data_IF_691093071182
#
_entry.id   IF_691093071182
#
_cell.length_a   1.000
_cell.length_b   1.000
_cell.length_c   1.000
_cell.angle_alpha   90.00
_cell.angle_beta   90.00
_cell.angle_gamma   90.00
#
_symmetry.space_group_name_H-M   'P 1'
#
loop_
_entity.id
_entity.type
_entity.pdbx_description
1 polymer ?
#
# COMPACT_ATOMS: atom_id res chain seq x y z
N UNK A 1 -24.97 42.39 10.96
CA UNK A 1 -24.50 43.79 9.77
C UNK A 1 -24.57 43.16 8.47
N UNK A 2 -25.04 43.02 7.48
CA UNK A 2 -25.40 42.15 6.43
C UNK A 2 -24.51 42.45 5.45
N UNK A 3 -23.37 42.91 4.62
CA UNK A 3 -22.78 43.00 3.35
C UNK A 3 -21.41 42.37 3.00
N UNK A 4 -21.92 41.77 1.69
CA UNK A 4 -21.90 42.07 0.68
C UNK A 4 -22.65 41.13 -0.25
N UNK A 5 -23.41 41.41 -0.93
CA UNK A 5 -24.54 40.29 -2.24
C UNK A 5 -24.76 41.36 -3.23
N UNK A 6 -23.45 41.55 -4.02
CA UNK A 6 -23.43 42.21 -5.04
C UNK A 6 -22.61 42.07 -6.52
N UNK A 7 -22.63 40.83 -6.88
CA UNK A 7 -21.95 40.10 -8.07
C UNK A 7 -22.71 39.15 -8.91
N UNK A 8 -23.93 38.92 -8.66
CA UNK A 8 -24.46 37.52 -9.51
C UNK A 8 -25.50 38.34 -10.58
N UNK A 9 -25.31 39.51 -11.16
CA UNK A 9 -26.45 40.49 -12.18
C UNK A 9 -25.65 40.92 -13.21
N UNK A 10 -24.77 40.52 -14.28
CA UNK A 10 -24.42 41.13 -15.49
C UNK A 10 -23.94 40.78 -16.34
N UNK A 11 -24.37 40.14 -17.57
CA UNK A 11 -24.67 40.01 -18.79
C UNK A 11 -24.64 38.69 -19.22
N UNK A 12 -25.89 37.41 -19.40
CA UNK A 12 -26.02 37.03 -20.65
C UNK A 12 -25.48 37.62 -21.57
N UNK A 13 -24.99 36.76 -22.60
CA UNK A 13 -25.50 37.12 -24.33
C UNK A 13 -24.61 35.77 -24.87
N UNK A 14 -25.40 34.70 -25.98
CA UNK A 14 -25.24 34.47 -27.10
C UNK A 14 -23.50 33.49 -27.03
N UNK A 15 -23.47 32.33 -27.32
CA UNK A 15 -23.99 31.82 -28.81
C UNK A 15 -23.90 30.07 -29.16
N UNK A 16 -25.31 29.42 -29.51
CA UNK A 16 -25.56 28.38 -30.29
C UNK A 16 -24.48 26.94 -30.08
N UNK A 17 -25.43 26.00 -30.04
CA UNK A 17 -25.83 24.57 -30.66
C UNK A 17 -24.94 24.04 -31.43
N UNK A 18 -24.60 22.89 -31.05
CA UNK A 18 -24.40 21.89 -32.36
C UNK A 18 -22.91 20.89 -32.08
N UNK A 19 -23.58 19.52 -31.73
CA UNK A 19 -22.76 18.50 -32.35
C UNK A 19 -22.54 17.13 -31.45
N UNK A 20 -23.93 16.15 -31.55
CA UNK A 20 -23.89 15.68 -32.90
C UNK A 20 -23.44 14.08 -33.50
N UNK A 21 -23.01 13.21 -32.01
CA UNK A 21 -22.60 11.87 -32.39
C UNK A 21 -23.53 11.00 -32.74
N UNK A 22 -23.82 10.45 -34.20
CA UNK A 22 -24.66 9.52 -34.17
C UNK A 22 -23.53 7.87 -34.43
N UNK A 23 -24.16 7.08 -33.11
CA UNK A 23 -23.29 6.05 -33.10
C UNK A 23 -23.24 5.01 -34.47
N UNK A 24 -22.56 4.97 -35.07
CA UNK A 24 -22.46 3.55 -36.29
C UNK A 24 -21.27 2.93 -36.50
N UNK A 25 -20.77 2.13 -35.95
CA UNK A 25 -20.11 1.09 -36.51
C UNK A 25 -20.30 0.06 -35.78
N UNK A 26 -20.78 -1.62 -36.60
CA UNK A 26 -21.19 -2.67 -36.80
C UNK A 26 -19.53 -3.48 -35.99
N UNK A 27 -19.88 -3.75 -34.42
CA UNK A 27 -18.67 -4.79 -34.74
C UNK A 27 -19.47 -6.65 -34.85
N UNK A 28 -18.43 -6.92 -35.91
CA UNK A 28 -18.33 -8.02 -37.01
C UNK A 28 -18.10 -9.13 -36.13
N UNK A 29 -18.59 -10.07 -35.63
CA UNK A 29 -18.22 -11.53 -35.12
C UNK A 29 -17.14 -11.73 -36.47
N UNK A 30 -16.14 -12.28 -35.85
CA UNK A 30 -15.12 -13.30 -36.49
C UNK A 30 -14.82 -14.51 -35.34
N UNK A 31 -15.41 -15.75 -35.71
CA UNK A 31 -15.16 -16.96 -35.14
C UNK A 31 -13.93 -17.19 -35.77
N UNK A 32 -12.51 -18.17 -35.32
CA UNK A 32 -11.85 -18.75 -35.82
C UNK A 32 -11.16 -19.50 -34.64
N UNK A 33 -11.69 -20.98 -34.42
CA UNK A 33 -11.14 -22.07 -34.19
C UNK A 33 -9.69 -22.02 -34.11
N UNK A 34 -9.01 -23.11 -33.26
CA UNK A 34 -7.77 -24.35 -33.84
C UNK A 34 -6.40 -23.69 -33.01
N UNK A 35 -6.17 -24.79 -32.03
CA UNK A 35 -6.31 -26.16 -31.71
C UNK A 35 -5.46 -26.35 -30.31
N UNK A 36 -5.57 -27.84 -30.18
CA UNK A 36 -4.89 -27.90 -28.88
C UNK A 36 -3.94 -28.29 -28.98
N UNK A 37 -3.04 -28.49 -27.94
CA UNK A 37 -1.97 -29.10 -27.68
C UNK A 37 -1.36 -29.34 -25.88
N UNK A 38 -1.62 -30.12 -25.35
CA UNK A 38 -1.40 -31.00 -24.13
C UNK A 38 0.26 -31.43 -23.92
N UNK A 39 1.04 -31.06 -23.69
CA UNK A 39 2.16 -31.72 -23.24
C UNK A 39 2.67 -32.00 -21.83
N UNK A 40 2.66 -33.32 -21.24
CA UNK A 40 3.18 -33.87 -19.93
C UNK A 40 5.00 -34.40 -19.94
N UNK A 41 5.19 -34.43 -18.85
CA UNK A 41 6.37 -35.00 -19.16
C UNK A 41 7.01 -35.04 -17.56
N UNK A 42 6.69 -36.01 -17.11
CA UNK A 42 7.24 -36.41 -15.47
C UNK A 42 9.07 -36.35 -15.36
N UNK A 43 9.47 -37.01 -14.72
CA UNK A 43 10.69 -38.31 -14.24
C UNK A 43 11.95 -37.29 -13.96
N UNK A 44 12.45 -36.85 -12.15
CA UNK A 44 13.90 -37.27 -12.38
C UNK A 44 13.79 -38.09 -11.20
N UNK A 45 13.71 -39.47 -10.83
CA UNK A 45 14.50 -40.35 -9.92
C UNK A 45 15.77 -40.10 -9.41
N UNK A 46 16.70 -39.76 -8.82
CA UNK A 46 17.86 -40.75 -8.90
C UNK A 46 18.53 -41.28 -6.97
N UNK A 47 18.32 -42.10 -6.71
CA UNK A 47 19.27 -43.01 -5.66
C UNK A 47 20.15 -42.82 -5.65
N UNK A 48 21.38 -42.87 -4.67
CA UNK A 48 22.68 -43.11 -4.47
C UNK A 48 22.95 -42.92 -2.66
N UNK A 49 23.30 -44.09 -2.49
CA UNK A 49 23.44 -44.39 -0.36
C UNK A 49 25.02 -43.76 -0.31
N UNK A 50 25.25 -43.28 0.84
CA UNK A 50 26.47 -43.97 1.32
C UNK A 50 26.61 -43.96 3.48
N UNK A 51 26.99 -44.56 3.45
CA UNK A 51 27.11 -45.03 5.18
C UNK A 51 28.53 -44.52 5.70
N UNK A 52 28.20 -43.52 6.58
CA UNK A 52 29.32 -43.81 7.70
C UNK A 52 29.42 -43.24 9.22
N UNK A 53 29.18 -44.59 10.19
CA UNK A 53 29.92 -44.06 11.43
C UNK A 53 30.43 -42.80 11.74
N UNK A 54 30.48 -41.99 12.33
CA UNK A 54 31.75 -41.38 12.84
C UNK A 54 31.13 -41.08 14.85
N UNK A 55 32.53 -41.65 15.34
CA UNK A 55 32.49 -41.86 16.45
C UNK A 55 32.32 -40.77 17.66
N UNK A 56 31.39 -41.02 18.84
CA UNK A 56 31.05 -40.75 19.64
C UNK A 56 32.65 -39.92 20.18
N UNK A 57 33.15 -38.55 20.21
CA UNK A 57 34.12 -37.72 21.33
C UNK A 57 32.54 -37.27 22.03
N UNK A 58 32.98 -37.80 23.44
CA UNK A 58 32.22 -36.64 24.44
C UNK A 58 32.78 -35.98 24.87
N UNK A 59 32.56 -34.66 24.40
CA UNK A 59 32.63 -33.39 24.71
C UNK A 59 32.01 -32.97 25.87
N UNK A 60 32.84 -33.11 27.20
CA UNK A 60 32.36 -32.25 28.41
C UNK A 60 32.42 -31.43 28.14
N UNK A 61 31.21 -30.40 27.20
CA UNK A 61 30.77 -28.61 27.75
C UNK A 61 29.86 -28.80 28.92
N UNK A 62 30.57 -28.24 29.40
CA UNK A 62 29.74 -27.59 30.54
C UNK A 62 29.19 -26.65 30.25
N UNK A 63 28.01 -27.22 30.09
CA UNK A 63 26.88 -26.63 30.23
C UNK A 63 26.41 -25.56 31.56
N UNK A 64 27.15 -24.60 30.97
CA UNK A 64 26.54 -23.77 32.25
C UNK A 64 25.13 -22.99 31.18
N UNK A 65 24.16 -24.10 32.18
CA UNK A 65 22.73 -23.05 32.30
C UNK A 65 22.63 -22.33 32.93
N UNK A 66 22.77 -20.73 32.23
CA UNK A 66 22.23 -19.52 32.60
C UNK A 66 20.72 -20.02 32.66
N UNK A 67 20.27 -20.00 33.70
CA UNK A 67 18.70 -19.98 34.03
C UNK A 67 18.06 -18.83 33.71
N UNK A 68 18.09 -18.90 31.97
CA UNK A 68 17.73 -17.37 31.28
C UNK A 68 15.76 -17.53 31.59
N UNK A 69 15.54 -17.14 32.46
CA UNK A 69 14.01 -16.72 32.81
C UNK A 69 13.43 -15.96 31.58
N UNK A 70 12.40 -16.82 30.69
CA UNK A 70 11.67 -15.49 29.75
C UNK A 70 10.53 -14.75 30.07
N UNK A 71 10.77 -13.20 30.14
CA UNK A 71 9.95 -12.69 31.09
C UNK A 71 8.66 -11.83 30.20
N UNK A 72 8.93 -12.14 28.95
CA UNK A 72 8.01 -12.13 28.01
C UNK A 72 7.81 -12.73 26.60
N UNK A 73 6.66 -14.06 26.28
CA UNK A 73 6.90 -14.11 25.26
C UNK A 73 6.32 -14.09 24.13
N UNK A 74 6.82 -14.05 22.66
CA UNK A 74 6.05 -13.52 21.67
C UNK A 74 4.55 -13.67 21.36
N UNK A 75 3.74 -12.75 20.98
CA UNK A 75 2.38 -12.59 21.21
C UNK A 75 2.22 -13.86 19.69
N UNK A 76 2.95 -13.94 18.61
CA UNK A 76 2.50 -14.84 17.69
C UNK A 76 2.35 -16.44 18.10
N UNK A 77 0.65 -16.60 17.67
CA UNK A 77 0.38 -18.34 17.72
C UNK A 77 1.93 -19.17 17.20
N UNK A 78 2.02 -20.00 18.40
CA UNK A 78 2.68 -20.49 18.14
C UNK A 78 3.81 -20.67 17.96
N UNK A 79 4.39 -19.36 18.03
CA UNK A 79 6.17 -18.74 18.74
C UNK A 79 6.22 -19.21 20.50
N UNK A 80 7.05 -19.40 20.61
CA UNK A 80 7.49 -19.70 22.17
C UNK A 80 9.17 -18.87 22.50
N UNK A 81 9.47 -18.03 21.18
CA UNK A 81 10.89 -17.26 21.40
C UNK A 81 10.62 -16.15 22.35
N UNK A 82 11.92 -15.70 23.31
CA UNK A 82 11.45 -14.31 23.96
C UNK A 82 10.99 -13.42 23.37
N UNK A 83 9.54 -12.40 23.39
CA UNK A 83 9.17 -11.63 23.01
C UNK A 83 10.31 -10.12 23.71
N UNK A 84 11.07 -9.71 22.55
CA UNK A 84 12.11 -8.49 23.10
C UNK A 84 11.45 -6.76 22.65
N UNK A 85 10.76 -6.83 21.88
CA UNK A 85 10.36 -5.82 21.23
C UNK A 85 8.84 -5.50 21.45
N UNK A 86 8.93 -4.44 21.75
CA UNK A 86 7.26 -3.76 22.49
C UNK A 86 6.32 -2.98 21.37
N UNK A 87 5.32 -3.28 21.36
CA UNK A 87 4.18 -3.21 20.39
C UNK A 87 3.31 -2.95 20.99
N UNK A 88 2.37 -1.64 20.80
CA UNK A 88 1.16 -1.13 21.22
C UNK A 88 0.02 -1.76 19.74
N UNK A 89 -1.11 -3.04 20.53
CA UNK A 89 -2.07 -3.72 19.46
C UNK A 89 -2.71 -2.57 19.36
N UNK A 90 -4.03 -2.92 18.01
CA UNK A 90 -5.39 -2.13 18.12
C UNK A 90 -5.71 -1.89 19.03
N UNK A 91 -6.07 -2.73 19.79
CA UNK A 91 -6.80 -3.31 21.65
C UNK A 91 -6.36 -1.85 22.35
N UNK A 92 -5.20 -1.45 22.05
CA UNK A 92 -4.48 -0.34 23.11
C UNK A 92 -3.75 -1.40 24.43
N UNK A 93 -3.54 -2.57 24.02
CA UNK A 93 -2.94 -3.47 24.73
C UNK A 93 -1.34 -3.87 24.39
N UNK A 94 -0.39 -3.90 25.37
CA UNK A 94 0.49 -3.96 25.15
C UNK A 94 1.38 -5.52 24.50
N UNK A 95 1.73 -5.28 23.18
CA UNK A 95 2.60 -7.28 22.92
C UNK A 95 3.72 -7.11 22.55
N UNK A 96 4.12 -8.57 23.00
CA UNK A 96 5.54 -8.63 23.02
C UNK A 96 5.84 -9.60 21.61
N UNK A 97 6.94 -9.48 20.86
CA UNK A 97 7.59 -9.96 19.36
C UNK A 97 8.90 -10.20 19.72
N UNK A 98 9.21 -11.37 19.35
CA UNK A 98 10.96 -11.82 18.90
C UNK A 98 10.80 -11.14 17.83
N UNK A 99 12.05 -10.89 17.08
CA UNK A 99 13.31 -10.16 16.39
C UNK A 99 12.24 -10.17 14.60
N UNK A 100 12.47 -11.93 14.79
CA UNK A 100 11.84 -12.32 13.42
C UNK A 100 10.05 -11.56 12.87
N UNK A 101 9.11 -11.82 13.83
CA UNK A 101 7.67 -11.46 14.07
C UNK A 101 8.03 -9.66 13.83
N UNK A 102 8.84 -9.30 14.49
CA UNK A 102 9.08 -7.65 14.92
C UNK A 102 8.97 -7.08 13.17
N UNK A 103 10.08 -7.84 12.06
CA UNK A 103 10.64 -7.79 11.34
C UNK A 103 9.95 -7.71 10.15
N UNK A 104 8.91 -8.74 10.26
CA UNK A 104 8.09 -9.26 9.15
C UNK A 104 6.58 -8.05 9.05
N UNK A 105 6.67 -7.68 10.67
CA UNK A 105 5.15 -6.78 10.68
C UNK A 105 5.58 -5.34 10.20
N UNK A 106 7.05 -4.74 10.23
CA UNK A 106 7.63 -3.75 9.81
C UNK A 106 7.97 -4.01 8.25
N UNK A 107 7.90 -4.82 7.88
CA UNK A 107 8.30 -5.27 6.10
C UNK A 107 6.54 -4.89 5.61
N UNK A 108 5.73 -5.84 6.44
CA UNK A 108 4.33 -5.37 5.69
C UNK A 108 3.55 -4.18 6.04
N UNK A 109 4.40 -3.56 6.75
CA UNK A 109 4.12 -1.58 7.21
C UNK A 109 4.69 -1.21 6.18
N UNK A 110 5.89 -1.44 5.71
CA UNK A 110 6.61 -0.64 4.42
C UNK A 110 5.75 -1.07 3.34
N UNK A 111 5.68 -2.09 3.13
CA UNK A 111 4.63 -2.45 1.64
C UNK A 111 3.22 -1.61 1.92
N UNK A 112 2.83 -2.04 2.91
CA UNK A 112 1.72 -0.80 2.95
C UNK A 112 1.65 0.50 2.63
N UNK A 113 2.61 0.83 3.51
CA UNK A 113 3.03 2.38 3.23
C UNK A 113 3.02 3.17 2.09
N UNK A 114 4.37 2.23 0.88
CA UNK A 114 4.64 2.21 -0.46
C UNK A 114 3.56 2.48 -1.09
N UNK A 115 2.36 1.84 -1.05
CA UNK A 115 1.11 1.23 -1.80
C UNK A 115 0.04 2.77 -1.60
N UNK A 116 0.09 3.14 -0.36
CA UNK A 116 -0.73 4.13 0.08
C UNK A 116 -0.69 5.03 -0.96
N UNK A 117 -2.08 5.65 -1.93
CA UNK A 117 -2.21 6.69 -2.87
C UNK A 117 -1.14 6.48 -4.13
N UNK A 118 -0.76 5.12 -4.19
CA UNK A 118 -0.33 4.63 -5.73
C UNK A 118 -1.44 3.58 -6.29
N UNK A 119 -2.72 3.54 -6.09
CA UNK A 119 -4.14 3.92 -6.03
C UNK A 119 -4.41 4.40 -7.96
N UNK A 120 -4.93 3.76 -8.55
CA UNK A 120 -6.01 4.61 -9.66
C UNK A 120 -7.18 4.61 -9.68
N UNK A 121 -7.69 4.52 -8.25
CA UNK A 121 -9.45 4.95 -7.99
C UNK A 121 -9.65 6.41 -8.84
N UNK A 122 -8.86 6.92 -8.58
CA UNK A 122 -8.95 8.27 -9.19
C UNK A 122 -8.54 8.31 -10.52
N UNK A 123 -9.46 9.21 -11.69
CA UNK A 123 -8.43 9.54 -12.49
C UNK A 123 -7.76 10.50 -12.44
N UNK A 124 -7.48 11.42 -11.51
CA UNK A 124 -6.78 12.47 -11.42
C UNK A 124 -5.38 12.42 -10.55
N UNK A 125 -4.15 12.71 -11.54
CA UNK A 125 -2.95 12.75 -10.55
C UNK A 125 -2.26 13.76 -9.69
N UNK A 126 -1.69 13.81 -8.53
CA UNK A 126 -1.58 14.82 -8.08
C UNK A 126 -0.64 15.33 -8.60
N UNK A 127 -0.52 17.05 -8.47
CA UNK A 127 -0.13 18.03 -9.53
C UNK A 127 1.94 17.97 -8.32
N UNK A 128 1.60 17.43 -7.84
CA UNK A 128 3.13 17.39 -6.85
C UNK A 128 3.72 16.15 -7.20
N UNK A 129 3.32 15.07 -7.31
CA UNK A 129 3.79 13.63 -7.27
C UNK A 129 2.82 12.86 -8.37
N UNK A 130 3.63 11.95 -8.33
CA UNK A 130 2.61 10.25 -9.40
C UNK A 130 1.69 9.78 -8.50
N UNK A 131 1.46 10.05 -7.29
CA UNK A 131 0.10 9.20 -6.53
C UNK A 131 -0.79 10.31 -7.01
N UNK A 132 -2.13 9.31 -6.57
CA UNK A 132 -3.32 9.72 -6.76
C UNK A 132 -4.18 11.09 -5.88
N UNK A 133 -4.50 11.90 -7.01
CA UNK A 133 -5.20 13.24 -6.37
C UNK A 133 -6.34 13.01 -5.95
N UNK A 134 -7.13 13.09 -5.22
CA UNK A 134 -8.07 12.68 -4.57
C UNK A 134 -8.76 14.40 -3.46
N UNK A 135 -8.00 15.28 -3.69
CA UNK A 135 -8.52 16.18 -3.89
C UNK A 135 -8.55 17.68 -4.50
N UNK A 136 -9.72 18.02 -4.16
CA UNK A 136 -9.56 19.39 -5.94
C UNK A 136 -9.33 20.84 -5.21
N UNK A 137 -8.37 21.87 -5.88
CA UNK A 137 -8.66 23.42 -5.55
C UNK A 137 -7.93 23.76 -6.96
N UNK A 138 -8.90 25.38 -6.82
CA UNK A 138 -8.67 25.88 -7.70
C UNK A 138 -7.82 27.01 -7.88
N UNK A 139 -6.65 26.50 -8.98
CA UNK A 139 -5.59 26.84 -8.96
C UNK A 139 -5.48 28.52 -9.50
N UNK A 140 -4.28 28.96 -9.81
CA UNK A 140 -4.37 30.72 -9.35
C UNK A 140 -4.85 31.08 -10.98
N UNK A 141 -4.84 30.08 -11.49
CA UNK A 141 -5.08 30.39 -13.58
C UNK A 141 -6.52 29.94 -13.45
N UNK A 142 -7.37 29.79 -12.39
CA UNK A 142 -8.73 29.23 -12.21
C UNK A 142 -8.94 27.84 -12.79
N UNK A 143 -7.93 27.09 -12.90
CA UNK A 143 -7.76 25.56 -13.89
C UNK A 143 -8.18 25.12 -11.84
N UNK A 144 -8.92 23.60 -12.54
CA UNK A 144 -8.89 22.92 -11.28
C UNK A 144 -7.56 21.86 -11.25
N UNK A 145 -7.13 21.76 -9.72
CA UNK A 145 -5.67 20.75 -9.99
C UNK A 145 -6.27 20.13 -8.57
N UNK A 146 -5.38 18.81 -8.80
CA UNK A 146 -5.74 18.05 -7.96
C UNK A 146 -4.79 17.71 -6.99
N UNK A 147 -4.90 16.86 -5.86
CA UNK A 147 -3.88 17.04 -4.88
C UNK A 147 -3.94 15.61 -3.92
N UNK A 148 -2.43 14.64 -3.51
CA UNK A 148 -2.84 14.05 -2.70
C UNK A 148 -2.93 14.47 -1.01
N UNK A 149 -3.24 13.68 -0.30
CA UNK A 149 -4.14 14.60 0.72
C UNK A 149 -2.77 14.81 1.88
N UNK A 150 -1.42 13.97 1.59
CA UNK A 150 -0.39 15.10 2.10
C UNK A 150 0.04 16.32 1.53
N UNK A 151 -0.15 16.51 0.25
CA UNK A 151 0.20 17.62 -0.68
C UNK A 151 -0.89 19.05 -0.62
N UNK A 152 -2.29 18.45 -0.26
CA UNK A 152 -3.44 19.10 0.09
C UNK A 152 -3.39 19.77 1.66
N UNK A 153 -2.89 18.89 2.70
CA UNK A 153 -2.85 19.60 4.04
C UNK A 153 -1.69 20.29 3.81
N UNK A 154 -0.76 20.67 3.08
CA UNK A 154 0.24 20.99 3.05
C UNK A 154 0.03 22.66 2.50
N UNK A 155 -1.01 22.88 1.59
CA UNK A 155 -1.50 23.82 0.90
C UNK A 155 -2.38 24.60 2.22
N UNK A 156 -2.91 23.76 2.30
CA UNK A 156 -4.32 24.17 3.65
C UNK A 156 -3.51 25.11 4.81
N UNK A 157 -2.28 24.26 5.33
CA UNK A 157 -1.30 24.77 6.11
C UNK A 157 -0.79 26.12 6.08
N UNK A 158 -0.20 26.40 4.78
CA UNK A 158 0.24 27.45 3.95
C UNK A 158 -0.57 28.58 3.90
N UNK A 159 -1.68 28.18 3.72
CA UNK A 159 -2.73 29.43 3.87
C UNK A 159 -3.19 29.66 5.20
N UNK A 160 -3.34 28.86 6.20
CA UNK A 160 -3.41 28.89 7.24
C UNK A 160 -2.87 29.97 8.01
N UNK A 161 -1.07 29.76 7.23
CA UNK A 161 0.02 30.75 8.14
C UNK A 161 -0.57 31.98 7.38
N UNK A 162 -0.77 32.22 6.08
CA UNK A 162 -1.00 33.62 5.67
C UNK A 162 -2.14 34.34 5.91
N UNK A 163 -3.53 33.40 6.02
CA UNK A 163 -4.35 34.15 6.19
C UNK A 163 -5.40 34.25 7.54
N UNK A 164 -4.89 33.14 8.41
CA UNK A 164 -4.97 32.89 9.54
C UNK A 164 -4.05 34.03 10.41
N UNK A 165 -4.77 35.24 10.94
CA UNK A 165 -4.79 35.61 12.19
C UNK A 165 -4.16 34.66 13.38
#
# INVERSE_FOLDING_TARGET
MKKRLYLITILLVGIISLSGCSNSSKVGKQDSTTEETTEDVTESDSSYDDSSDDTSEEADEEDTDEDTSIEHYCAVDGCYEEGEYEVEGFSGEIEYYCKEHYDEMQDTINMMEEDVGNGSASEHKCEQCDREGTHEVEGFSGETEYYCTEHYNKIIDNLEKIYGN
#
